data_IF_182508979505
#
_entry.id   IF_182508979505
#
_cell.length_a   1.000
_cell.length_b   1.000
_cell.length_c   1.000
_cell.angle_alpha   90.00
_cell.angle_beta   90.00
_cell.angle_gamma   90.00
#
_symmetry.space_group_name_H-M   'P 1'
#
loop_
_entity.id
_entity.type
_entity.pdbx_description
1 polymer ?
#
# COMPACT_ATOMS: atom_id res chain seq x y z
N UNK A 1 8.09 13.19 7.63
CA UNK A 1 7.87 11.09 7.40
C UNK A 1 6.38 10.94 8.51
N UNK A 2 6.52 10.87 10.01
CA UNK A 2 5.25 10.64 10.65
C UNK A 2 3.89 11.20 10.37
N UNK A 3 4.26 13.05 10.46
CA UNK A 3 2.96 13.54 10.23
C UNK A 3 2.21 13.24 9.33
N UNK A 4 2.63 12.84 7.88
CA UNK A 4 2.06 12.21 7.17
C UNK A 4 1.55 10.78 6.77
N UNK A 5 1.95 9.82 7.68
CA UNK A 5 1.58 8.67 7.57
C UNK A 5 0.76 8.22 8.73
N UNK A 6 0.68 9.44 10.21
CA UNK A 6 -0.92 9.18 10.80
C UNK A 6 -1.41 10.13 10.38
N UNK A 7 -2.00 11.15 9.39
CA UNK A 7 -2.85 12.08 8.68
C UNK A 7 -3.64 10.32 7.32
N UNK A 8 -3.02 10.09 7.02
CA UNK A 8 -2.95 9.10 5.88
C UNK A 8 -3.54 7.87 6.51
N UNK A 9 -3.34 6.96 7.80
CA UNK A 9 -4.15 6.33 8.91
C UNK A 9 -5.05 6.60 9.01
N UNK A 10 -5.33 8.03 9.94
CA UNK A 10 -5.90 8.78 10.35
C UNK A 10 -7.41 8.99 9.19
N UNK A 11 -7.13 9.58 7.71
CA UNK A 11 -7.88 9.28 6.93
C UNK A 11 -8.55 8.28 5.78
N UNK A 12 -7.37 7.13 6.08
CA UNK A 12 -8.19 5.76 5.83
C UNK A 12 -8.94 4.90 6.74
N UNK A 13 -8.78 5.47 7.87
CA UNK A 13 -9.54 4.77 8.92
C UNK A 13 -11.43 6.00 9.09
N UNK A 14 -11.16 6.77 9.16
CA UNK A 14 -12.31 7.56 8.35
C UNK A 14 -13.07 6.76 7.53
N UNK A 15 -12.47 6.52 5.95
CA UNK A 15 -13.31 6.15 4.67
C UNK A 15 -13.77 5.39 4.91
N UNK A 16 -12.98 4.02 5.52
CA UNK A 16 -13.56 2.36 6.50
C UNK A 16 -14.41 2.60 7.18
N UNK A 17 -14.70 3.35 7.92
CA UNK A 17 -16.43 3.63 8.43
C UNK A 17 -17.17 4.29 7.91
N UNK A 18 -16.40 5.12 7.06
CA UNK A 18 -17.85 5.89 6.05
C UNK A 18 -18.30 5.57 4.78
N UNK A 19 -17.44 5.23 3.99
CA UNK A 19 -18.10 4.84 2.44
C UNK A 19 -19.48 3.74 2.71
N UNK A 20 -19.93 4.08 1.73
CA UNK A 20 -21.00 2.68 1.85
C UNK A 20 -20.08 1.62 1.46
N UNK A 21 -21.20 0.17 1.84
CA UNK A 21 -20.34 -0.89 1.15
C UNK A 21 -20.44 -0.94 -0.21
N UNK A 22 -19.53 -1.76 -0.91
CA UNK A 22 -19.05 -2.07 -1.87
C UNK A 22 -20.23 -2.15 -2.71
N UNK A 23 -21.06 -1.34 -3.87
CA UNK A 23 -22.14 -1.64 -4.53
C UNK A 23 -22.14 -2.57 -5.30
N UNK A 24 -21.65 -3.88 -5.13
CA UNK A 24 -21.75 -5.03 -6.27
C UNK A 24 -21.52 -6.24 -5.31
N UNK A 25 -22.68 -7.04 -5.80
CA UNK A 25 -22.92 -8.50 -5.75
C UNK A 25 -21.73 -9.04 -5.92
N UNK A 26 -20.81 -9.06 -6.24
CA UNK A 26 -19.67 -9.48 -6.39
C UNK A 26 -18.64 -9.51 -5.30
N UNK A 27 -18.35 -10.73 -5.43
CA UNK A 27 -17.31 -10.92 -4.27
C UNK A 27 -16.06 -10.37 -4.12
N UNK A 28 -15.19 -9.57 -2.84
CA UNK A 28 -14.48 -8.78 -3.11
C UNK A 28 -13.86 -8.55 -1.77
N UNK A 29 -12.49 -8.39 -1.76
CA UNK A 29 -11.54 -7.76 -0.09
C UNK A 29 -12.31 -6.34 0.18
N UNK A 30 -12.38 -6.33 1.15
CA UNK A 30 -12.84 -5.21 2.04
C UNK A 30 -11.71 -4.18 1.76
N UNK A 31 -12.13 -3.00 2.11
CA UNK A 31 -10.75 -1.65 2.40
C UNK A 31 -10.29 -1.64 3.33
N UNK A 32 -8.75 -1.37 3.48
CA UNK A 32 -8.15 -1.56 4.48
C UNK A 32 -7.27 -0.61 4.47
N UNK A 33 -6.28 -0.61 5.94
CA UNK A 33 -5.07 0.47 6.20
C UNK A 33 -4.37 -1.14 6.15
N UNK A 34 -2.80 -0.91 5.38
CA UNK A 34 -2.18 -1.70 5.30
C UNK A 34 -0.94 -1.31 6.41
N UNK A 35 -0.48 -0.61 7.13
CA UNK A 35 0.32 0.80 7.59
C UNK A 35 0.76 1.57 6.64
N UNK A 36 0.91 1.70 5.45
CA UNK A 36 1.21 2.77 4.39
C UNK A 36 0.43 3.48 3.17
N UNK A 37 -0.19 2.53 3.34
CA UNK A 37 -1.68 3.05 1.77
C UNK A 37 -3.05 2.49 2.75
N UNK A 38 -3.98 3.42 2.05
CA UNK A 38 -5.17 2.81 2.21
C UNK A 38 -5.91 2.33 1.01
N UNK A 39 -6.17 1.26 0.85
CA UNK A 39 -6.60 0.21 0.09
C UNK A 39 -8.39 0.29 0.06
N UNK A 40 -9.03 0.51 -1.14
CA UNK A 40 -10.16 0.30 -1.62
C UNK A 40 -10.87 -1.22 -1.68
N UNK A 41 -12.14 -1.40 -1.81
CA UNK A 41 -12.52 -2.34 -1.53
C UNK A 41 -12.24 -3.02 -3.38
N UNK A 42 -12.09 -4.28 -3.34
CA UNK A 42 -11.22 -4.88 -4.59
C UNK A 42 -11.45 -6.04 -4.92
N UNK A 43 -12.66 -6.14 -6.42
CA UNK A 43 -13.15 -7.49 -6.95
C UNK A 43 -12.13 -8.37 -6.76
N UNK A 44 -12.58 -9.45 -6.20
CA UNK A 44 -12.01 -10.90 -6.23
C UNK A 44 -11.04 -11.62 -7.15
N UNK A 45 -9.92 -11.71 -7.22
CA UNK A 45 -9.30 -12.36 -8.31
C UNK A 45 -8.53 -11.52 -8.74
N UNK A 46 -8.76 -9.90 -8.72
CA UNK A 46 -7.59 -8.74 -9.15
C UNK A 46 -6.80 -8.05 -8.37
N UNK A 47 -6.01 -7.63 -9.19
CA UNK A 47 -4.77 -6.70 -8.40
C UNK A 47 -5.43 -5.61 -8.10
N UNK A 48 -5.42 -4.96 -7.04
CA UNK A 48 -5.45 -3.48 -6.35
C UNK A 48 -4.08 -2.83 -6.94
N UNK A 49 -3.73 -1.45 -7.23
CA UNK A 49 -2.65 -0.63 -7.34
C UNK A 49 -2.84 0.89 -7.36
N UNK A 50 -1.89 1.72 -6.81
CA UNK A 50 -1.27 2.84 -6.26
C UNK A 50 -0.29 3.13 -6.59
N UNK A 51 0.55 4.56 -6.47
CA UNK A 51 1.70 5.14 -5.94
C UNK A 51 2.38 4.58 -5.04
N UNK A 52 3.45 4.56 -5.03
CA UNK A 52 4.57 4.17 -3.69
C UNK A 52 4.51 5.69 -3.14
N UNK A 53 3.97 5.52 -1.47
CA UNK A 53 4.20 6.19 -0.70
C UNK A 53 5.40 7.58 -1.11
N UNK A 54 5.09 9.07 -0.44
CA UNK A 54 5.83 10.39 -0.77
C UNK A 54 6.53 10.55 -0.05
N UNK A 55 6.18 9.82 1.42
CA UNK A 55 6.21 10.33 2.90
C UNK A 55 7.58 9.63 3.00
N UNK A 56 8.02 8.45 2.74
CA UNK A 56 8.62 7.75 2.77
C UNK A 56 10.44 8.04 1.91
N UNK A 57 11.29 8.00 2.50
CA UNK A 57 12.97 9.24 1.97
C UNK A 57 13.02 7.96 0.71
N UNK A 58 13.25 6.47 0.98
CA UNK A 58 14.09 5.68 0.43
C UNK A 58 12.79 4.79 -1.09
N UNK A 59 11.76 5.24 -0.77
CA UNK A 59 10.94 5.00 -1.66
C UNK A 59 10.27 5.66 -3.02
N UNK A 60 10.95 5.39 -3.90
CA UNK A 60 10.61 5.84 -5.01
C UNK A 60 8.95 6.45 -5.73
N UNK A 61 8.55 7.29 -5.32
CA UNK A 61 6.77 7.76 -5.59
C UNK A 61 6.18 7.65 -7.13
N UNK A 62 6.91 6.97 -8.08
CA UNK A 62 6.73 7.35 -9.21
C UNK A 62 6.63 6.18 -9.64
N UNK A 63 6.81 5.07 -8.81
CA UNK A 63 6.29 3.45 -9.07
C UNK A 63 5.32 2.44 -8.19
N UNK A 64 4.93 2.10 -8.43
CA UNK A 64 3.57 1.05 -8.02
C UNK A 64 3.39 0.33 -6.84
N UNK A 65 2.71 0.41 -5.68
CA UNK A 65 2.37 -0.70 -5.02
C UNK A 65 1.28 -1.72 -5.85
N UNK A 66 1.22 -2.72 -5.47
CA UNK A 66 -0.15 -3.96 -5.55
C UNK A 66 -0.42 -4.84 -4.68
N UNK A 67 -1.34 -5.03 -4.70
CA UNK A 67 -2.24 -5.86 -3.43
C UNK A 67 -2.96 -6.66 -4.44
N UNK A 68 -3.21 -8.12 -4.02
CA UNK A 68 -3.98 -8.69 -4.70
C UNK A 68 -5.07 -9.25 -4.06
N UNK A 69 -6.80 -9.63 -4.41
CA UNK A 69 -7.66 -9.64 -3.90
C UNK A 69 -7.68 -11.68 -4.20
N UNK A 70 -7.94 -12.25 -3.57
CA UNK A 70 -8.30 -13.47 -3.89
C UNK A 70 -9.06 -13.70 -4.56
N UNK A 71 -9.55 -14.81 -5.16
CA UNK A 71 -10.61 -15.44 -5.83
C UNK A 71 -11.57 -16.05 -4.53
N UNK A 72 -11.50 -15.84 -3.59
CA UNK A 72 -12.35 -15.99 -2.26
C UNK A 72 -12.50 -14.63 -1.24
N UNK A 73 -12.17 -13.80 -2.20
CA UNK A 73 -12.44 -12.42 -1.20
C UNK A 73 -11.76 -11.85 -0.28
N UNK A 74 -10.83 -12.82 -0.38
CA UNK A 74 -9.31 -12.37 0.65
C UNK A 74 -8.19 -11.73 0.62
N UNK A 75 -7.61 -10.58 0.96
CA UNK A 75 -6.37 -10.51 0.48
C UNK A 75 -5.41 -11.08 0.71
N UNK A 76 -4.41 -11.37 -0.08
CA UNK A 76 -3.45 -12.33 -0.17
C UNK A 76 -2.15 -12.64 0.81
N UNK A 77 -2.27 -13.28 1.86
CA UNK A 77 -1.51 -13.79 2.64
C UNK A 77 -0.21 -13.81 2.15
N UNK A 78 1.19 -13.30 2.71
CA UNK A 78 2.32 -13.74 2.55
C UNK A 78 3.00 -15.44 3.16
N UNK A 79 3.16 -16.46 2.24
CA UNK A 79 3.41 -17.74 2.91
C UNK A 79 4.06 -17.86 4.15
N UNK A 80 5.26 -16.94 4.69
CA UNK A 80 6.02 -16.86 5.62
C UNK A 80 5.56 -16.72 6.50
N UNK A 81 4.66 -15.21 6.74
CA UNK A 81 4.29 -15.10 7.70
C UNK A 81 2.97 -14.76 8.22
N UNK A 82 2.15 -15.46 7.31
CA UNK A 82 0.81 -15.66 7.45
C UNK A 82 -0.32 -14.62 7.15
N UNK A 83 0.52 -13.20 7.06
CA UNK A 83 -0.03 -11.97 7.50
C UNK A 83 -0.24 -11.45 5.85
N UNK A 84 -1.54 -10.41 6.23
CA UNK A 84 -1.85 -10.11 4.84
C UNK A 84 -1.19 -9.01 4.22
N UNK A 85 -0.61 -8.71 2.91
CA UNK A 85 0.52 -8.44 2.23
C UNK A 85 0.29 -7.52 1.03
N UNK A 86 1.03 -6.53 0.83
CA UNK A 86 1.43 -5.80 0.16
C UNK A 86 2.37 -5.42 -0.88
N UNK A 87 2.88 -5.48 -1.87
CA UNK A 87 3.86 -5.36 -2.69
C UNK A 87 4.45 -4.36 -2.91
N UNK A 88 5.67 -4.08 -2.07
CA UNK A 88 6.15 -2.59 -2.45
C UNK A 88 7.56 -3.11 -3.05
N UNK A 89 7.69 -4.07 -3.48
CA UNK A 89 9.09 -4.19 -4.12
C UNK A 89 9.44 -3.26 -5.17
N UNK A 90 8.82 -2.92 -6.13
CA UNK A 90 8.97 -1.52 -6.72
C UNK A 90 9.20 -0.89 -6.20
N UNK A 91 8.57 0.13 -5.25
CA UNK A 91 9.12 1.07 -4.40
C UNK A 91 10.35 1.48 -4.06
N UNK A 92 11.06 -0.09 -3.65
CA UNK A 92 12.33 0.18 -3.06
C UNK A 92 13.58 -0.36 -4.04
N UNK A 93 13.32 -0.52 -5.23
CA UNK A 93 14.16 -0.80 -6.48
C UNK A 93 14.95 0.33 -6.65
N UNK A 94 15.26 1.22 -6.72
CA UNK A 94 16.12 2.36 -6.60
C UNK A 94 16.32 2.98 -5.40
N UNK A 95 16.31 2.63 -4.00
CA UNK A 95 16.69 3.05 -2.76
C UNK A 95 18.36 3.70 -2.61
N UNK A 96 19.14 2.73 -3.15
CA UNK A 96 20.65 3.45 -2.54
C UNK A 96 20.81 4.25 -3.58
N UNK A 97 20.36 4.39 -4.80
CA UNK A 97 20.71 6.22 -5.50
C UNK A 97 20.20 7.20 -5.21
N UNK A 98 18.95 6.92 -4.41
CA UNK A 98 18.11 8.10 -3.89
C UNK A 98 18.65 7.97 -2.37
N UNK A 99 19.07 7.31 -1.59
CA UNK A 99 20.12 7.67 -0.36
C UNK A 99 21.30 8.38 -0.75
N UNK A 100 21.64 8.31 -1.53
CA UNK A 100 23.17 8.89 -2.15
C UNK A 100 22.73 10.76 -2.90
N UNK A 101 21.83 10.88 -3.42
CA UNK A 101 20.88 11.82 -3.98
C UNK A 101 21.01 12.74 -2.56
N UNK A 102 19.89 11.99 -1.67
CA UNK A 102 19.67 12.83 -0.10
C UNK A 102 20.93 12.94 0.56
N UNK A 103 21.27 12.29 0.98
CA UNK A 103 22.85 12.36 1.75
C UNK A 103 24.13 12.21 1.16
N UNK A 104 24.56 12.70 -0.26
CA UNK A 104 25.89 13.06 -0.90
C UNK A 104 26.71 12.86 -0.07
N UNK A 105 26.88 13.77 0.99
CA UNK A 105 28.00 13.78 2.32
C UNK A 105 28.46 12.79 3.39
N UNK A 106 27.31 11.87 3.28
CA UNK A 106 27.45 10.64 4.32
C UNK A 106 28.17 9.28 3.35
N UNK A 107 27.65 9.33 1.86
CA UNK A 107 27.11 7.71 1.49
C UNK A 107 28.46 7.94 0.37
N UNK A 108 29.35 8.79 0.33
CA UNK A 108 30.31 8.86 -0.87
C UNK A 108 31.38 7.17 -0.88
#
# INVERSE_FOLDING_TARGET
>A
VKLKMLENEYTCLQKIIRDPPFNKSELHCSRSWDGLLCWDDTPAGTFASQNCPDYLFDFDPTEKATKYCGEDGQWFHHPRSNTTWTNYTLCAVNTKERLKVMYPDVLS
#
